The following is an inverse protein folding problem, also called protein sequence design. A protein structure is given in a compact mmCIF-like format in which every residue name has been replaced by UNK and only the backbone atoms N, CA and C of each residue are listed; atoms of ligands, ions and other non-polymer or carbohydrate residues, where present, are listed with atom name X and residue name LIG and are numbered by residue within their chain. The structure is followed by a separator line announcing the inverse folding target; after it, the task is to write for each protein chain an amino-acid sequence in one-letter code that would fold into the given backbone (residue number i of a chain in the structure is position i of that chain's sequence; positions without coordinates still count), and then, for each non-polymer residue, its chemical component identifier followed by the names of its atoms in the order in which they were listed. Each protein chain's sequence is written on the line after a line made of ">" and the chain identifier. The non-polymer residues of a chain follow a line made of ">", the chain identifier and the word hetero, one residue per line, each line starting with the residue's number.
data_IF_819298051915
#
_entry.id   IF_819298051915
#
_cell.length_a   1.000
_cell.length_b   1.000
_cell.length_c   1.000
_cell.angle_alpha   90.00
_cell.angle_beta   90.00
_cell.angle_gamma   90.00
#
_symmetry.space_group_name_H-M   'P 1'
#
loop_
_entity.id
_entity.type
_entity.pdbx_description
1 polymer ?
#
# COMPACT_ATOMS: atom_id res chain seq x y z
N UNK A 1 23.08 0.97 27.47
CA UNK A 1 23.02 -0.26 27.14
C UNK A 1 23.96 -0.78 26.69
N UNK A 2 24.43 -2.04 26.51
CA UNK A 2 24.83 -2.67 25.78
C UNK A 2 25.28 -2.12 24.08
N UNK A 3 26.01 -1.54 23.15
CA UNK A 3 25.69 -1.77 21.91
C UNK A 3 24.88 -2.71 21.08
N UNK A 4 24.06 -2.99 20.39
CA UNK A 4 23.66 -3.17 19.40
C UNK A 4 24.81 -3.95 18.55
N UNK A 5 24.96 -5.53 18.97
CA UNK A 5 25.50 -6.25 18.05
C UNK A 5 25.92 -6.25 16.55
N UNK A 6 26.99 -5.50 15.92
CA UNK A 6 27.47 -5.73 14.84
C UNK A 6 28.01 -6.31 13.67
N UNK A 7 28.24 -6.77 12.85
CA UNK A 7 28.78 -7.52 11.41
C UNK A 7 29.62 -5.94 10.63
N UNK A 8 30.66 -6.03 10.56
CA UNK A 8 31.79 -4.88 10.33
C UNK A 8 32.19 -5.12 8.99
N UNK A 9 32.26 -4.14 7.72
CA UNK A 9 32.44 -4.96 6.78
C UNK A 9 34.06 -3.71 6.10
N UNK A 10 33.99 -2.93 7.23
CA UNK A 10 35.19 -2.16 7.38
C UNK A 10 35.42 -1.06 8.05
N UNK A 11 36.76 -0.62 8.68
CA UNK A 11 36.74 -0.36 10.01
C UNK A 11 36.29 1.21 10.35
N UNK A 12 35.79 2.22 9.45
CA UNK A 12 34.85 3.05 9.51
C UNK A 12 33.65 2.95 9.60
N UNK A 13 33.12 1.60 8.61
CA UNK A 13 31.23 1.47 9.31
C UNK A 13 30.78 1.89 10.39
N UNK A 14 31.80 1.88 11.68
CA UNK A 14 31.08 1.72 13.10
C UNK A 14 30.71 3.47 13.41
N UNK A 15 31.41 4.03 12.95
CA UNK A 15 31.34 5.17 13.21
C UNK A 15 30.21 6.32 12.60
N UNK A 16 30.43 5.76 11.16
CA UNK A 16 29.03 6.11 10.30
C UNK A 16 27.93 5.28 10.34
N UNK A 17 27.55 4.26 10.83
CA UNK A 17 26.31 3.44 11.65
C UNK A 17 25.65 4.01 12.86
N UNK A 18 27.14 4.13 13.76
CA UNK A 18 26.89 4.96 15.37
C UNK A 18 26.10 6.27 15.59
N UNK A 19 26.29 7.05 14.58
CA UNK A 19 26.06 8.49 14.10
C UNK A 19 24.41 8.48 13.46
N UNK A 20 24.41 7.92 12.51
CA UNK A 20 22.85 7.28 12.05
C UNK A 20 21.92 6.87 13.03
N UNK A 21 22.51 5.88 13.38
CA UNK A 21 21.68 5.09 14.53
C UNK A 21 21.76 6.05 16.08
N UNK A 22 22.22 7.17 16.00
CA UNK A 22 22.48 8.51 17.37
C UNK A 22 20.80 9.28 17.03
N UNK A 23 20.81 9.69 15.67
CA UNK A 23 19.69 10.56 15.19
C UNK A 23 18.46 9.59 15.16
N UNK A 24 18.27 8.22 14.79
CA UNK A 24 17.42 7.57 14.88
C UNK A 24 17.01 7.37 16.18
N UNK A 25 17.82 6.56 17.27
CA UNK A 25 17.44 6.20 18.79
C UNK A 25 17.07 7.71 19.52
N UNK A 26 17.60 9.00 19.31
CA UNK A 26 17.41 9.72 19.99
C UNK A 26 15.98 9.92 19.23
N UNK A 27 15.45 9.63 18.30
CA UNK A 27 13.80 10.07 17.26
C UNK A 27 13.06 8.94 18.14
N UNK A 28 13.85 7.48 18.22
CA UNK A 28 12.66 5.98 19.04
C UNK A 28 12.47 6.78 20.38
N UNK A 29 13.63 7.50 20.72
CA UNK A 29 13.53 7.51 22.43
C UNK A 29 12.48 8.98 22.61
N UNK A 30 12.39 9.52 21.63
CA UNK A 30 10.91 10.93 21.88
C UNK A 30 10.25 10.16 21.51
N UNK A 31 9.81 9.35 20.52
CA UNK A 31 8.10 8.47 19.93
C UNK A 31 7.94 7.43 21.25
N UNK A 32 8.86 6.63 21.93
CA UNK A 32 8.79 5.76 23.12
C UNK A 32 8.50 5.68 23.97
N UNK A 33 7.43 7.15 24.62
CA UNK A 33 7.40 7.82 26.06
C UNK A 33 5.84 6.81 25.79
N UNK A 34 5.61 6.35 27.56
CA UNK A 34 4.88 5.40 27.46
C UNK A 34 3.23 5.78 27.31
N UNK A 35 3.72 7.22 27.53
CA UNK A 35 2.15 7.91 26.97
C UNK A 35 1.80 7.74 25.73
N UNK A 36 2.89 7.63 25.00
CA UNK A 36 2.64 7.60 23.19
C UNK A 36 2.04 6.51 23.23
N UNK A 37 2.61 5.32 23.68
CA UNK A 37 2.67 3.98 23.35
C UNK A 37 0.89 3.76 24.12
N UNK A 38 0.27 4.22 25.45
CA UNK A 38 -0.71 4.46 25.81
C UNK A 38 -1.72 4.75 24.96
N UNK A 39 -1.66 6.14 24.42
CA UNK A 39 -2.30 6.73 23.59
C UNK A 39 -2.41 5.51 22.28
N UNK A 40 -1.46 5.06 21.36
CA UNK A 40 -1.59 3.66 20.67
C UNK A 40 -2.74 2.64 21.08
N UNK A 41 -2.22 2.24 22.42
CA UNK A 41 -2.92 1.38 23.04
C UNK A 41 -4.32 1.30 22.79
N UNK A 42 -4.76 2.56 23.48
CA UNK A 42 -6.13 3.20 23.50
C UNK A 42 -6.66 3.62 22.23
N UNK A 43 -6.30 3.74 21.04
CA UNK A 43 -6.65 3.83 19.76
C UNK A 43 -7.09 2.47 19.00
N UNK A 44 -5.96 1.33 19.46
CA UNK A 44 -6.34 0.37 18.77
C UNK A 44 -7.44 -0.71 19.38
N UNK A 45 -7.42 -0.30 21.02
CA UNK A 45 -8.38 -0.82 21.57
C UNK A 45 -10.03 -0.31 21.14
N UNK A 46 -10.09 1.26 21.02
CA UNK A 46 -11.39 1.40 20.79
C UNK A 46 -11.50 0.97 19.27
N UNK A 47 -11.13 0.82 18.69
CA UNK A 47 -11.49 0.54 16.86
C UNK A 47 -10.90 -1.31 16.54
N UNK A 48 -10.77 -1.51 17.04
CA UNK A 48 -10.45 -3.34 17.44
C UNK A 48 -11.39 -4.03 16.91
N UNK A 49 -12.81 -3.25 17.13
CA UNK A 49 -14.39 -4.30 16.64
C UNK A 49 -14.45 -3.45 15.51
N UNK A 50 -13.93 -2.07 15.26
CA UNK A 50 -14.64 -1.24 14.03
C UNK A 50 -14.84 -2.45 12.52
N UNK A 51 -15.93 -2.04 11.50
CA UNK A 51 -16.63 -2.68 10.31
C UNK A 51 -15.19 -1.80 9.39
N UNK A 52 -14.34 -2.54 8.72
CA UNK A 52 -13.75 -2.13 7.73
C UNK A 52 -14.44 -0.79 7.05
N UNK A 53 -13.37 0.35 6.57
CA UNK A 53 -13.73 1.23 5.81
C UNK A 53 -13.36 1.17 4.88
N UNK A 54 -13.95 2.03 3.76
CA UNK A 54 -13.74 2.57 2.52
C UNK A 54 -12.00 2.86 2.41
N UNK A 55 -10.85 2.20 1.46
CA UNK A 55 -9.16 2.89 2.16
C UNK A 55 -9.17 4.55 1.50
N UNK A 56 -10.44 4.58 0.52
CA UNK A 56 -9.93 6.00 -0.28
C UNK A 56 -9.70 7.23 0.90
N UNK A 57 -10.83 7.03 1.68
CA UNK A 57 -10.47 8.61 2.92
C UNK A 57 -9.48 8.78 3.83
N UNK A 58 -8.74 7.21 3.53
CA UNK A 58 -7.55 7.39 4.50
C UNK A 58 -6.56 7.97 3.59
N UNK A 59 -6.44 7.92 2.38
CA UNK A 59 -5.35 8.27 1.26
C UNK A 59 -5.84 9.63 1.54
N UNK A 60 -7.19 10.50 1.24
CA UNK A 60 -7.16 11.75 1.30
C UNK A 60 -6.53 12.44 3.12
N UNK A 61 -7.43 11.46 3.86
CA UNK A 61 -6.97 12.00 5.14
C UNK A 61 -5.17 12.36 5.39
N UNK A 62 -4.51 11.43 5.10
CA UNK A 62 -2.79 11.73 5.05
C UNK A 62 -2.80 13.13 4.39
N UNK A 63 -3.58 13.56 3.31
CA UNK A 63 -3.26 14.67 2.19
C UNK A 63 -3.35 16.09 3.36
N UNK A 64 -4.93 15.86 4.14
CA UNK A 64 -5.46 16.75 4.59
C UNK A 64 -4.73 16.99 6.07
N UNK A 65 -4.38 16.04 6.83
CA UNK A 65 -4.22 16.38 8.14
C UNK A 65 -2.47 16.09 8.69
N UNK A 66 -1.66 15.39 7.53
CA UNK A 66 -0.29 15.60 7.74
C UNK A 66 -0.01 16.82 7.99
N UNK A 67 0.48 17.52 8.98
CA UNK A 67 0.91 18.57 8.91
C UNK A 67 2.23 19.06 8.38
N UNK A 68 2.92 18.26 8.35
CA UNK A 68 4.46 18.40 8.01
C UNK A 68 5.00 17.06 6.86
N UNK A 69 5.56 18.14 5.88
CA UNK A 69 6.13 17.03 4.99
C UNK A 69 5.33 15.91 3.89
N UNK A 70 4.25 16.32 4.05
CA UNK A 70 2.84 15.55 3.13
C UNK A 70 3.00 15.79 1.70
N UNK A 71 3.62 17.32 1.39
CA UNK A 71 3.86 17.45 -0.23
C UNK A 71 5.25 18.20 -0.15
N UNK A 72 6.08 17.81 -1.21
CA UNK A 72 7.24 19.18 -1.73
C UNK A 72 6.87 20.84 -1.89
N UNK A 73 5.59 20.90 -2.74
CA UNK A 73 5.13 22.10 -3.25
C UNK A 73 3.76 21.91 -3.73
N UNK A 74 3.25 23.72 -4.01
CA UNK A 74 2.21 24.09 -4.50
C UNK A 74 1.86 22.97 -5.79
N UNK A 75 2.57 22.29 -6.22
CA UNK A 75 1.78 21.64 -7.71
C UNK A 75 2.11 20.15 -7.02
N UNK A 76 2.92 19.48 -6.39
CA UNK A 76 2.54 18.69 -5.31
C UNK A 76 1.39 18.21 -4.93
N UNK A 77 1.17 19.40 -4.16
CA UNK A 77 -0.48 19.44 -3.41
C UNK A 77 -1.67 18.86 -4.31
N UNK A 78 -1.49 19.83 -5.80
CA UNK A 78 -2.42 19.77 -6.89
C UNK A 78 -2.43 18.54 -7.06
N UNK A 79 -1.28 17.91 -7.76
CA UNK A 79 -1.41 16.68 -8.07
C UNK A 79 -1.40 15.62 -7.22
N UNK A 80 -1.04 15.32 -5.67
CA UNK A 80 -2.58 14.58 -4.65
C UNK A 80 -3.70 14.79 -4.81
N UNK A 81 -3.80 15.80 -4.97
CA UNK A 81 -5.43 15.67 -4.87
C UNK A 81 -6.11 15.67 -5.16
N UNK A 82 -5.78 15.72 -6.87
CA UNK A 82 -6.40 15.63 -8.13
C UNK A 82 -6.59 14.14 -8.55
N UNK A 83 -5.23 13.51 -7.95
CA UNK A 83 -4.65 12.05 -8.08
C UNK A 83 -6.14 11.05 -7.32
N UNK A 84 -6.13 11.79 -5.94
CA UNK A 84 -6.95 10.98 -4.88
C UNK A 84 -8.60 11.46 -5.01
N UNK A 85 -8.64 12.64 -5.65
CA UNK A 85 -10.11 12.42 -6.50
C UNK A 85 -10.21 12.04 -7.14
N UNK A 86 -9.80 11.84 -8.19
CA UNK A 86 -10.44 10.87 -9.39
C UNK A 86 -10.01 9.43 -9.23
N UNK A 87 -9.42 8.99 -8.26
CA UNK A 87 -9.59 7.77 -7.86
C UNK A 87 -10.61 7.61 -6.90
N UNK A 88 -10.87 8.32 -5.81
CA UNK A 88 -12.37 8.25 -5.31
C UNK A 88 -13.42 8.26 -6.23
N UNK A 89 -13.71 9.10 -7.17
CA UNK A 89 -14.78 9.26 -8.45
C UNK A 89 -15.24 7.80 -8.77
N UNK A 90 -13.88 7.16 -9.37
CA UNK A 90 -13.81 5.91 -9.78
C UNK A 90 -14.24 4.85 -8.56
N UNK A 91 -13.78 4.70 -7.69
CA UNK A 91 -14.76 4.04 -6.54
C UNK A 91 -16.13 4.77 -6.19
N UNK A 92 -16.64 5.43 -6.18
CA UNK A 92 -18.14 6.34 -6.14
C UNK A 92 -19.10 5.75 -7.34
N UNK A 93 -18.32 5.28 -8.49
CA UNK A 93 -18.70 5.11 -10.05
C UNK A 93 -18.75 3.74 -9.71
N UNK A 94 -18.18 2.65 -8.76
CA UNK A 94 -18.12 1.24 -8.98
C UNK A 94 -17.59 0.41 -10.20
N UNK A 95 -16.56 1.16 -10.62
CA UNK A 95 -15.39 1.33 -11.53
C UNK A 95 -14.79 -0.04 -11.56
N UNK A 96 -14.49 -0.20 -10.21
CA UNK A 96 -13.34 -1.76 -9.86
C UNK A 96 -14.22 -3.06 -9.59
N UNK A 97 -15.33 -2.30 -9.50
CA UNK A 97 -16.27 -3.70 -8.67
C UNK A 97 -16.08 -4.82 -10.43
N UNK A 98 -15.84 -5.56 -10.24
CA UNK A 98 -15.92 -7.23 -10.88
C UNK A 98 -17.49 -7.33 -11.58
N UNK A 99 -17.87 -7.36 -12.70
CA UNK A 99 -18.42 -8.39 -13.30
C UNK A 99 -18.76 -10.46 -13.14
N UNK A 100 -17.02 -10.31 -12.18
CA UNK A 100 -16.92 -11.82 -11.56
C UNK A 100 -17.69 -11.86 -10.62
N UNK A 101 -17.74 -12.77 -10.77
CA UNK A 101 -18.69 -13.96 -9.83
C UNK A 101 -17.68 -14.61 -8.76
N UNK A 102 -16.92 -13.52 -7.87
CA UNK A 102 -16.74 -14.06 -6.44
C UNK A 102 -17.64 -13.59 -5.76
N UNK A 103 -18.24 -14.34 -4.46
CA UNK A 103 -19.27 -14.01 -4.02
C UNK A 103 -18.12 -12.76 -3.17
N UNK A 104 -19.02 -11.68 -3.33
CA UNK A 104 -18.85 -10.72 -2.69
C UNK A 104 -18.94 -10.41 -0.72
N UNK A 105 -17.33 -10.17 -0.30
CA UNK A 105 -17.84 -10.27 0.64
C UNK A 105 -16.21 -11.69 1.41
N UNK A 106 -15.58 -12.79 1.06
CA UNK A 106 -15.05 -13.35 1.48
C UNK A 106 -13.56 -12.83 2.22
N UNK A 107 -13.59 -12.09 3.47
CA UNK A 107 -12.48 -11.77 3.63
C UNK A 107 -11.62 -12.89 4.53
N UNK A 108 -10.49 -12.61 4.27
CA UNK A 108 -9.65 -14.08 5.02
C UNK A 108 -8.45 -12.96 5.86
N UNK A 109 -7.60 -14.37 6.09
CA UNK A 109 -6.35 -13.71 7.04
C UNK A 109 -5.53 -13.50 6.00
N UNK A 110 -4.59 -11.98 6.10
CA UNK A 110 -4.03 -11.80 5.23
C UNK A 110 -2.74 -11.30 5.43
N UNK A 111 -1.52 -11.66 5.16
CA UNK A 111 -0.07 -11.12 5.14
C UNK A 111 0.65 -10.46 3.92
N UNK A 112 1.24 -9.05 4.17
CA UNK A 112 1.96 -8.75 2.92
C UNK A 112 3.53 -9.61 3.29
N UNK A 113 3.17 -9.38 4.33
CA UNK A 113 4.92 -9.92 4.38
C UNK A 113 5.37 -11.39 4.26
N UNK A 114 4.91 -12.16 3.90
CA UNK A 114 5.49 -13.33 3.50
C UNK A 114 6.38 -13.82 2.44
N UNK A 115 7.74 -13.30 3.00
CA UNK A 115 9.15 -13.18 2.44
C UNK A 115 9.29 -14.40 2.87
N UNK A 116 10.52 -14.91 2.30
CA UNK A 116 11.09 -16.13 2.23
C UNK A 116 11.74 -16.16 4.13
N UNK A 117 12.25 -14.91 4.23
CA UNK A 117 12.48 -15.27 5.91
C UNK A 117 11.83 -14.77 6.85
N UNK A 118 10.33 -14.80 6.62
CA UNK A 118 9.51 -15.17 7.79
C UNK A 118 8.60 -16.49 7.24
N UNK A 119 9.46 -17.58 6.58
CA UNK A 119 8.78 -18.91 6.41
C UNK A 119 9.96 -19.89 7.07
N UNK A 120 9.51 -20.66 7.95
CA UNK A 120 10.27 -21.67 8.72
C UNK A 120 10.31 -23.38 7.94
N UNK A 121 11.47 -23.75 7.34
CA UNK A 121 11.31 -24.73 6.44
C UNK A 121 12.39 -26.00 7.58
N UNK A 122 11.85 -27.24 7.29
CA UNK A 122 12.81 -28.60 7.95
C UNK A 122 13.92 -29.14 7.03
N UNK A 123 14.78 -29.97 7.00
CA UNK A 123 15.72 -30.16 5.93
C UNK A 123 15.08 -31.13 4.99
N UNK A 124 13.72 -31.10 4.74
CA UNK A 124 13.39 -31.75 3.73
C UNK A 124 12.73 -30.47 2.50
N UNK A 125 12.82 -29.29 2.97
CA UNK A 125 12.30 -28.27 2.60
C UNK A 125 10.59 -28.03 2.93
N UNK A 126 10.25 -28.87 3.49
CA UNK A 126 8.63 -28.56 4.21
C UNK A 126 8.43 -27.27 4.97
N UNK A 127 7.45 -26.57 5.02
CA UNK A 127 7.30 -25.69 5.73
C UNK A 127 6.89 -25.92 6.98
N UNK A 128 7.24 -25.84 7.86
CA UNK A 128 6.64 -26.11 9.42
C UNK A 128 6.50 -24.99 10.07
N UNK A 129 6.02 -23.66 9.59
CA UNK A 129 5.96 -22.41 10.80
C UNK A 129 6.33 -21.46 9.68
N UNK A 130 5.19 -20.44 10.20
CA UNK A 130 5.15 -18.94 9.20
C UNK A 130 5.51 -17.92 10.71
N UNK A 131 6.15 -16.79 10.63
CA UNK A 131 6.43 -16.31 11.77
C UNK A 131 6.26 -14.61 11.46
N UNK A 132 6.48 -13.44 12.34
CA UNK A 132 6.13 -12.46 12.17
C UNK A 132 5.20 -11.79 11.82
N UNK A 133 3.64 -12.33 12.09
CA UNK A 133 2.70 -12.15 11.87
C UNK A 133 1.92 -10.65 12.33
N UNK A 134 3.00 -9.70 12.83
CA UNK A 134 2.90 -8.35 13.11
C UNK A 134 1.84 -7.21 12.50
N UNK A 135 1.62 -7.36 10.59
CA UNK A 135 1.29 -7.23 9.47
C UNK A 135 -0.16 -8.29 9.27
N UNK A 136 -0.43 -8.76 9.82
CA UNK A 136 -1.26 -10.02 9.55
C UNK A 136 -3.19 -9.02 9.64
N UNK A 137 -3.57 -9.31 8.45
CA UNK A 137 -5.06 -8.07 9.13
C UNK A 137 -5.89 -9.33 7.87
N UNK A 138 -7.26 -8.84 8.09
CA UNK A 138 -8.50 -9.27 7.37
C UNK A 138 -8.58 -8.36 6.15
N UNK A 139 -7.99 -9.15 4.74
CA UNK A 139 -8.63 -8.44 3.43
C UNK A 139 -9.50 -9.64 2.29
N UNK A 140 -10.21 -8.92 1.80
CA UNK A 140 -10.51 -9.38 0.70
C UNK A 140 -9.66 -10.56 -0.29
N UNK A 141 -10.23 -11.44 -0.02
CA UNK A 141 -9.42 -13.17 -0.88
C UNK A 141 -8.48 -12.56 -2.26
N UNK A 142 -9.10 -11.84 -2.92
CA UNK A 142 -8.70 -10.94 -4.18
C UNK A 142 -7.25 -10.36 -4.17
N UNK A 143 -7.04 -10.08 -2.40
CA UNK A 143 -5.28 -9.61 -2.60
C UNK A 143 -4.44 -10.58 -3.07
N UNK A 144 -4.58 -11.89 -2.80
CA UNK A 144 -3.87 -13.02 -3.08
C UNK A 144 -3.71 -13.18 -4.31
N UNK A 145 -4.14 -12.62 -5.27
CA UNK A 145 -4.10 -12.67 -6.66
C UNK A 145 -2.96 -11.53 -6.72
N UNK A 146 -2.39 -10.45 -6.28
CA UNK A 146 -1.41 -9.57 -6.40
C UNK A 146 0.13 -10.38 -6.59
N UNK A 147 0.72 -9.91 -7.29
CA UNK A 147 2.11 -10.49 -7.55
C UNK A 147 3.14 -10.34 -6.33
N UNK A 148 3.58 -10.94 -5.69
CA UNK A 148 4.69 -10.99 -4.62
C UNK A 148 5.24 -9.61 -4.32
N UNK A 149 5.17 -8.75 -3.69
CA UNK A 149 6.40 -7.69 -4.15
C UNK A 149 7.90 -8.04 -3.60
N UNK A 150 7.84 -9.09 -2.52
CA UNK A 150 9.18 -9.92 -2.15
C UNK A 150 10.33 -10.97 -2.82
N UNK A 151 9.45 -10.99 -3.99
CA UNK A 151 10.75 -11.67 -5.15
C UNK A 151 11.79 -10.85 -5.35
N UNK A 152 12.44 -9.98 -5.05
CA UNK A 152 13.45 -9.10 -5.11
C UNK A 152 13.67 -8.95 -3.94
N UNK A 153 13.17 -8.81 -2.60
CA UNK A 153 12.82 -8.55 -1.59
C UNK A 153 13.72 -6.99 -1.04
N UNK A 154 13.66 -6.04 -2.53
CA UNK A 154 13.31 -4.95 -2.38
C UNK A 154 12.46 -4.02 -3.21
N UNK A 155 11.98 -3.36 -2.33
CA UNK A 155 10.71 -2.40 -3.11
C UNK A 155 10.79 -1.71 -3.95
N UNK A 156 10.02 -0.96 -4.88
CA UNK A 156 10.43 -0.39 -6.57
C UNK A 156 10.59 0.89 -5.46
N UNK A 157 10.82 1.43 -4.76
CA UNK A 157 10.57 2.92 -4.26
C UNK A 157 11.95 3.08 -4.00
N UNK A 158 12.73 1.97 -3.01
CA UNK A 158 14.44 1.82 -2.90
C UNK A 158 14.84 1.00 -3.73
N UNK A 159 14.24 1.13 -4.99
CA UNK A 159 15.31 0.00 -6.16
C UNK A 159 16.41 1.19 -7.09
N UNK A 160 17.29 0.48 -7.33
CA UNK A 160 18.32 1.83 -8.05
C UNK A 160 17.90 2.06 -9.36
N UNK A 161 17.38 2.87 -9.86
CA UNK A 161 16.56 3.55 -11.08
C UNK A 161 15.17 3.58 -11.39
N UNK A 162 14.61 3.40 -9.69
CA UNK A 162 13.67 3.36 -9.74
C UNK A 162 12.41 2.63 -10.45
N UNK A 163 11.35 2.84 -10.23
CA UNK A 163 10.47 1.79 -10.67
C UNK A 163 9.95 1.04 -11.74
N UNK A 164 10.54 1.98 -13.06
CA UNK A 164 10.60 1.30 -14.51
C UNK A 164 12.08 0.10 -14.34
N UNK A 165 13.22 0.46 -13.84
CA UNK A 165 13.88 -0.46 -13.58
C UNK A 165 13.54 -1.87 -12.68
N UNK A 166 13.26 -1.65 -11.51
CA UNK A 166 12.40 -2.65 -11.10
C UNK A 166 11.16 -3.35 -11.43
N UNK A 167 10.13 -2.88 -12.45
CA UNK A 167 9.90 -3.71 -13.28
C UNK A 167 10.45 -4.51 -14.23
N UNK A 168 11.52 -4.16 -14.78
CA UNK A 168 12.35 -4.95 -15.86
C UNK A 168 13.24 -6.05 -14.94
N UNK A 169 13.41 -5.97 -13.69
CA UNK A 169 13.87 -7.41 -12.84
C UNK A 169 13.10 -7.52 -12.05
N UNK A 170 11.82 -7.22 -11.73
CA UNK A 170 10.11 -7.74 -11.48
C UNK A 170 10.05 -9.26 -12.12
N UNK A 171 9.95 -8.67 -13.24
CA UNK A 171 8.95 -9.90 -14.10
C UNK A 171 9.52 -10.58 -14.98
N UNK A 172 10.46 -10.86 -14.85
CA UNK A 172 11.56 -12.06 -15.10
C UNK A 172 11.25 -13.25 -14.00
N UNK A 173 11.56 -12.97 -13.00
CA UNK A 173 11.47 -13.89 -11.39
C UNK A 173 9.86 -14.00 -11.08
N UNK A 174 8.77 -13.13 -10.98
CA UNK A 174 7.57 -13.63 -11.55
C UNK A 174 7.02 -14.70 -12.02
N UNK A 175 7.70 -14.30 -13.79
CA UNK A 175 7.07 -15.85 -14.67
C UNK A 175 7.87 -17.07 -13.99
N UNK A 176 8.57 -17.42 -13.45
CA UNK A 176 9.73 -18.13 -13.05
C UNK A 176 8.69 -18.66 -11.83
N UNK A 177 8.32 -17.45 -10.61
CA UNK A 177 7.97 -17.77 -9.81
C UNK A 177 5.93 -18.44 -10.08
N UNK A 178 5.35 -17.75 -11.06
CA UNK A 178 4.01 -18.28 -11.62
C UNK A 178 4.32 -19.79 -12.18
N UNK A 179 5.54 -20.31 -12.89
CA UNK A 179 5.54 -21.90 -13.82
C UNK A 179 6.12 -22.65 -12.35
N UNK A 180 6.39 -22.27 -11.30
CA UNK A 180 6.74 -23.26 -10.18
C UNK A 180 5.38 -23.32 -9.77
N UNK A 181 4.89 -22.63 -9.48
CA UNK A 181 3.07 -22.59 -9.28
C UNK A 181 2.73 -22.89 -9.85
N UNK A 182 2.50 -23.10 -10.75
CA UNK A 182 1.65 -23.89 -11.73
C UNK A 182 2.02 -25.39 -12.28
N UNK A 183 3.47 -25.84 -11.67
CA UNK A 183 3.35 -27.42 -11.15
C UNK A 183 2.90 -27.79 -9.90
N UNK A 184 3.27 -26.93 -8.74
CA UNK A 184 2.60 -27.46 -7.24
C UNK A 184 0.99 -27.75 -7.66
N UNK A 185 0.03 -26.60 -8.47
CA UNK A 185 -1.09 -26.58 -8.67
C UNK A 185 -2.05 -27.85 -9.22
N UNK A 186 -0.89 -27.90 -10.33
CA UNK A 186 -1.49 -29.37 -10.90
C UNK A 186 -1.00 -30.48 -10.30
N UNK A 187 0.03 -30.91 -9.14
CA UNK A 187 0.29 -31.34 -8.38
C UNK A 187 -0.76 -32.33 -7.06
N UNK A 188 -1.28 -30.93 -6.48
CA UNK A 188 -2.58 -30.77 -6.10
C UNK A 188 -3.99 -31.11 -6.65
N UNK A 189 -3.82 -30.52 -7.68
CA UNK A 189 -5.63 -31.15 -8.65
C UNK A 189 -5.38 -32.41 -8.90
N UNK A 190 -4.46 -33.16 -8.62
CA UNK A 190 -3.96 -34.56 -9.20
C UNK A 190 -3.91 -35.03 -8.01
N UNK A 191 -3.69 -35.35 -7.22
CA UNK A 191 -3.53 -35.49 -5.31
C UNK A 191 -4.84 -35.40 -4.87
N UNK A 192 -5.58 -34.08 -5.28
CA UNK A 192 -6.65 -34.22 -4.52
C UNK A 192 -8.03 -34.20 -5.31
N UNK A 193 -8.76 -35.07 -5.46
CA UNK A 193 -10.48 -34.89 -5.12
C UNK A 193 -10.67 -34.22 -4.33
N UNK A 194 -10.84 -32.96 -4.97
CA UNK A 194 -11.38 -31.86 -4.46
C UNK A 194 -12.75 -32.51 -3.63
N UNK A 195 -12.86 -33.12 -2.25
CA UNK A 195 -13.98 -33.46 -1.57
C UNK A 195 -14.74 -31.81 -2.01
N UNK A 196 -15.66 -32.03 -2.74
CA UNK A 196 -16.70 -31.73 -3.38
C UNK A 196 -17.41 -31.31 -2.14
N UNK A 197 -17.32 -30.34 -1.20
CA UNK A 197 -18.05 -30.34 0.04
C UNK A 197 -18.06 -28.90 0.38
N UNK A 198 -17.78 -27.98 -0.64
CA UNK A 198 -18.36 -26.82 -0.96
C UNK A 198 -20.03 -26.77 -1.71
N UNK A 199 -21.26 -27.08 -1.10
CA UNK A 199 -22.69 -27.06 -1.63
C UNK A 199 -23.18 -25.93 -2.19
N UNK A 200 -22.52 -24.93 -2.60
CA UNK A 200 -22.96 -23.67 -3.18
C UNK A 200 -21.94 -24.05 -4.50
N UNK A 201 -23.01 -24.34 -5.68
CA UNK A 201 -22.47 -24.66 -6.81
C UNK A 201 -22.12 -23.67 -7.71
N UNK A 202 -20.79 -22.65 -7.64
CA UNK A 202 -20.73 -21.83 -8.97
C UNK A 202 -19.82 -21.08 -8.01
N UNK A 203 -18.52 -21.27 -8.89
CA UNK A 203 -17.01 -20.30 -7.83
C UNK A 203 -16.56 -20.32 -8.82
N UNK A 204 -15.67 -19.68 -10.01
CA UNK A 204 -14.73 -20.12 -10.70
C UNK A 204 -13.52 -20.71 -10.83
N UNK A 205 -12.91 -21.32 -11.25
CA UNK A 205 -11.97 -22.60 -11.03
C UNK A 205 -10.91 -22.54 -11.61
N UNK A 206 -10.70 -21.00 -11.60
CA UNK A 206 -9.32 -20.52 -12.21
C UNK A 206 -8.38 -20.66 -10.85
N UNK A 207 -6.98 -21.63 -11.38
CA UNK A 207 -5.67 -21.41 -10.45
C UNK A 207 -5.56 -20.48 -10.14
N UNK A 208 -4.83 -20.39 -8.92
CA UNK A 208 -4.33 -18.39 -8.24
C UNK A 208 -2.65 -18.55 -9.36
N UNK A 209 -1.97 -19.16 -9.68
CA UNK A 209 -1.02 -18.66 -11.05
C UNK A 209 -2.08 -18.37 -12.19
N UNK A 210 -3.32 -18.64 -12.80
CA UNK A 210 -3.99 -17.96 -13.81
C UNK A 210 -4.43 -16.92 -13.81
N UNK A 211 -4.74 -16.33 -12.20
CA UNK A 211 -5.53 -15.07 -11.72
C UNK A 211 -4.41 -14.17 -11.47
N UNK A 212 -2.93 -14.08 -11.06
CA UNK A 212 -2.02 -14.24 -10.62
C UNK A 212 -1.38 -13.26 -11.86
N UNK A 213 -1.62 -14.31 -13.03
CA UNK A 213 -0.91 -13.65 -14.50
C UNK A 213 -2.31 -12.91 -15.24
N UNK A 214 -3.38 -12.75 -15.09
CA UNK A 214 -4.48 -12.24 -15.17
C UNK A 214 -4.74 -10.74 -14.53
N UNK A 215 -4.01 -10.60 -13.43
CA UNK A 215 -4.32 -9.43 -12.46
C UNK A 215 -2.52 -8.88 -12.88
N UNK A 216 -1.53 -9.20 -12.98
CA UNK A 216 -0.52 -8.70 -13.85
C UNK A 216 -0.47 -8.30 -15.13
N UNK A 217 -0.93 -8.79 -16.13
CA UNK A 217 -1.49 -8.26 -17.36
C UNK A 217 -2.41 -7.52 -17.44
N UNK A 218 -3.67 -7.23 -17.11
CA UNK A 218 -4.49 -6.25 -16.74
C UNK A 218 -4.17 -5.01 -15.59
N UNK A 219 -3.28 -4.97 -15.01
CA UNK A 219 -2.36 -3.98 -14.29
C UNK A 219 -3.49 -3.64 -12.75
N UNK A 220 -4.34 -4.85 -12.99
CA UNK A 220 -5.30 -4.51 -11.57
C UNK A 220 -4.36 -4.74 -10.22
N UNK A 221 -3.15 -5.11 -10.30
CA UNK A 221 -2.64 -5.21 -8.91
C UNK A 221 -2.38 -4.40 -8.64
N UNK A 222 -1.97 -3.20 -9.67
CA UNK A 222 -1.18 -2.15 -9.13
C UNK A 222 -2.23 -0.68 -8.42
N UNK A 223 -3.75 -1.25 -8.34
CA UNK A 223 -4.62 -0.48 -7.89
C UNK A 223 -4.46 -0.95 -6.35
N UNK A 224 -4.62 -2.14 -5.82
CA UNK A 224 -4.10 -2.69 -4.69
C UNK A 224 -2.85 -2.13 -4.26
N UNK A 225 -1.60 -2.08 -4.85
CA UNK A 225 -0.29 -1.82 -4.80
C UNK A 225 -0.35 -0.19 -4.58
N UNK A 226 -1.34 0.70 -4.93
CA UNK A 226 -0.98 2.11 -4.61
C UNK A 226 -1.92 2.49 -3.63
N UNK A 227 -3.09 1.35 -3.61
CA UNK A 227 -3.77 1.70 -1.97
C UNK A 227 -3.05 1.57 -0.92
N UNK A 228 -2.16 0.47 -1.10
CA UNK A 228 -1.49 0.03 0.43
C UNK A 228 -0.28 1.17 0.37
N UNK A 229 0.01 1.99 -0.40
CA UNK A 229 0.84 3.03 -0.18
C UNK A 229 0.59 4.19 -0.18
N UNK A 230 0.47 4.60 0.86
CA UNK A 230 -0.22 6.04 0.51
C UNK A 230 1.09 7.50 0.37
N UNK A 231 2.10 6.98 0.58
CA UNK A 231 3.09 7.74 0.42
C UNK A 231 3.45 7.96 -1.57
N UNK A 232 3.38 6.41 -1.64
CA UNK A 232 3.58 6.33 -3.21
C UNK A 232 2.51 6.17 -4.20
N UNK A 233 1.32 6.59 -3.85
CA UNK A 233 -0.17 6.44 -4.65
C UNK A 233 -0.18 7.37 -5.74
N UNK A 234 0.52 8.41 -5.77
CA UNK A 234 0.33 9.60 -6.24
C UNK A 234 0.71 9.42 -7.63
N UNK A 235 2.23 8.60 -7.31
CA UNK A 235 3.17 8.57 -8.37
C UNK A 235 2.85 7.44 -9.29
N UNK A 236 2.05 6.50 -8.54
CA UNK A 236 1.68 5.17 -9.09
C UNK A 236 0.38 5.43 -9.84
N UNK A 237 -0.46 6.16 -9.60
CA UNK A 237 -1.51 6.99 -9.78
C UNK A 237 -0.99 7.49 -11.27
N UNK A 238 -0.31 8.63 -11.23
CA UNK A 238 -0.43 9.14 -12.69
C UNK A 238 1.04 8.31 -13.63
N UNK A 239 1.45 7.74 -13.23
CA UNK A 239 2.60 6.71 -13.87
C UNK A 239 1.89 5.64 -14.43
N UNK A 240 0.97 4.88 -14.06
CA UNK A 240 0.53 3.51 -14.32
C UNK A 240 -0.80 3.75 -14.67
N UNK A 241 -2.01 4.25 -13.73
CA UNK A 241 -3.60 4.41 -13.81
C UNK A 241 -4.19 5.50 -14.31
N UNK A 242 -3.69 6.53 -14.15
CA UNK A 242 -4.77 7.49 -14.46
C UNK A 242 -5.10 7.53 -16.40
N UNK A 243 -3.90 6.87 -17.02
CA UNK A 243 -4.08 7.22 -18.68
C UNK A 243 -5.14 5.86 -18.95
N UNK A 244 -5.06 4.64 -18.01
CA UNK A 244 -5.98 3.55 -18.02
C UNK A 244 -7.51 3.88 -18.19
N UNK A 245 -7.94 5.15 -17.32
CA UNK A 245 -9.32 5.91 -17.10
C UNK A 245 -9.75 6.82 -17.47
N UNK A 246 -8.47 7.63 -18.08
CA UNK A 246 -8.89 9.13 -18.14
C UNK A 246 -8.40 9.58 -19.66
N UNK A 247 -7.57 8.37 -20.23
CA UNK A 247 -7.04 8.92 -21.66
C UNK A 247 -6.07 9.39 -21.38
N UNK A 248 -5.16 9.87 -22.66
CA UNK A 248 -3.55 10.35 -22.59
C UNK A 248 -3.27 11.45 -21.74
N UNK A 249 -2.12 11.20 -20.98
CA UNK A 249 -1.71 12.26 -20.49
C UNK A 249 -0.45 12.46 -20.02
N UNK A 250 0.39 12.96 -21.44
CA UNK A 250 1.93 13.30 -21.52
C UNK A 250 2.62 13.58 -20.76
N UNK A 251 2.40 14.74 -20.02
CA UNK A 251 2.77 14.94 -18.46
C UNK A 251 3.04 14.32 -17.47
N UNK A 252 1.63 13.35 -17.18
CA UNK A 252 1.88 12.50 -16.21
C UNK A 252 1.64 13.37 -15.08
N UNK A 253 0.60 14.31 -14.70
CA UNK A 253 0.24 15.05 -14.18
C UNK A 253 -1.25 15.45 -13.78
N UNK A 254 -1.47 16.53 -12.81
CA UNK A 254 -2.64 16.93 -12.92
C UNK A 254 -3.39 17.76 -14.07
N UNK A 255 -2.44 18.73 -14.28
CA UNK A 255 -2.85 20.11 -15.32
C UNK A 255 -3.89 19.68 -16.59
N UNK A 256 -3.87 18.27 -17.08
CA UNK A 256 -4.58 17.88 -18.21
C UNK A 256 -6.00 17.25 -17.54
N UNK A 257 -6.30 16.87 -16.41
CA UNK A 257 -7.21 16.48 -15.13
C UNK A 257 -7.84 17.78 -14.64
N UNK A 258 -7.22 19.59 -14.89
CA UNK A 258 -8.27 20.11 -13.66
C UNK A 258 -9.99 20.40 -14.51
N UNK A 259 -9.57 19.97 -15.70
CA UNK A 259 -11.31 19.88 -16.39
C UNK A 259 -12.20 19.01 -15.71
N UNK A 260 -11.50 18.15 -15.48
CA UNK A 260 -12.76 16.73 -14.96
C UNK A 260 -13.02 17.20 -13.32
N UNK A 261 -12.37 18.36 -12.35
CA UNK A 261 -12.39 18.67 -11.19
C UNK A 261 -14.21 19.44 -11.26
N UNK A 262 -15.06 19.47 -10.28
CA UNK A 262 -16.42 20.68 -9.77
C UNK A 262 -15.26 21.99 -9.23
N UNK A 263 -16.55 22.70 -9.86
CA UNK A 263 -15.98 24.34 -8.84
C UNK A 263 -16.03 24.17 -7.82
N UNK A 264 -16.28 23.45 -6.82
CA UNK A 264 -16.56 23.28 -5.54
C UNK A 264 -14.80 22.36 -5.02
N UNK A 265 -14.58 21.26 -6.20
CA UNK A 265 -13.31 20.72 -5.48
C UNK A 265 -12.03 21.99 -6.21
N UNK A 266 -12.06 22.36 -7.73
CA UNK A 266 -11.39 23.12 -7.74
C UNK A 266 -11.17 24.43 -6.71
N UNK A 267 -12.71 24.78 -5.96
CA UNK A 267 -12.09 25.82 -5.15
C UNK A 267 -11.19 24.82 -3.24
N UNK A 268 -11.66 23.80 -3.21
CA UNK A 268 -11.48 23.00 -2.14
C UNK A 268 -9.88 22.75 -2.65
N UNK A 269 -9.31 22.54 -3.64
CA UNK A 269 -7.79 22.16 -3.99
C UNK A 269 -7.44 23.52 -3.80
N UNK A 270 -7.59 24.62 -4.27
CA UNK A 270 -7.18 26.16 -3.96
C UNK A 270 -6.73 26.40 -2.74
N UNK A 271 -8.04 26.07 -1.68
CA UNK A 271 -7.80 26.19 -0.52
C UNK A 271 -6.82 25.56 0.68
N UNK A 272 -6.42 24.13 0.19
CA UNK A 272 -5.91 23.13 0.62
C UNK A 272 -4.82 23.15 -0.14
N UNK A 273 -3.96 24.09 -0.89
CA UNK A 273 -3.03 24.43 -1.04
C UNK A 273 -2.00 25.85 -0.51
N UNK A 274 -3.33 26.81 -0.67
CA UNK A 274 -3.34 28.12 0.35
C UNK A 274 -2.82 27.40 2.02
N UNK A 275 -3.26 26.71 2.74
CA UNK A 275 -3.14 25.89 3.50
C UNK A 275 -2.06 24.91 3.82
N UNK A 276 -1.50 24.31 2.99
CA UNK A 276 -0.30 23.95 3.06
C UNK A 276 0.76 24.41 3.00
N UNK A 277 1.00 25.38 1.76
CA UNK A 277 1.92 26.61 1.73
C UNK A 277 2.07 27.54 3.53
N UNK A 278 1.16 27.56 3.71
CA UNK A 278 1.56 28.10 5.36
C UNK A 278 2.03 26.89 6.18
N UNK A 279 1.42 25.57 6.28
CA UNK A 279 2.21 24.71 7.35
C UNK A 279 3.08 24.35 6.97
N UNK A 280 3.97 24.55 5.61
CA UNK A 280 5.41 23.97 5.24
C UNK A 280 6.34 24.99 6.00
N UNK A 281 5.71 26.50 6.05
CA UNK A 281 6.23 27.64 6.28
C UNK A 281 6.51 27.03 7.69
N UNK A 282 5.44 26.88 8.63
CA UNK A 282 5.30 27.05 10.21
C UNK A 282 5.87 25.87 10.29
N UNK A 283 6.05 24.97 10.01
CA UNK A 283 6.93 23.46 10.66
C UNK A 283 6.12 23.12 12.33
N UNK A 284 5.39 22.62 12.31
CA UNK A 284 5.41 22.35 14.22
C UNK A 284 4.78 21.39 13.90
N UNK A 285 4.73 20.83 15.34
CA UNK A 285 3.98 19.33 15.99
C UNK A 285 2.43 20.03 16.12
N UNK A 286 1.52 19.19 15.08
CA UNK A 286 0.09 20.19 15.40
C UNK A 286 -0.61 18.84 15.77
N UNK A 287 -1.43 19.44 16.73
CA UNK A 287 -2.05 18.67 17.69
C UNK A 287 -3.22 18.40 17.01
N UNK A 288 -4.01 17.49 16.70
CA UNK A 288 -5.34 17.08 16.17
C UNK A 288 -6.61 17.26 17.11
N UNK A 289 -7.86 17.63 17.36
CA UNK A 289 -8.63 16.96 17.73
C UNK A 289 -9.77 16.91 16.71
N UNK A 290 -10.74 15.99 17.37
CA UNK A 290 -11.95 15.57 16.46
C UNK A 290 -12.63 16.10 15.88
N UNK A 291 -12.77 17.68 16.41
CA UNK A 291 -13.77 18.56 15.23
C UNK A 291 -12.78 19.21 14.32
N UNK A 292 -11.73 19.25 14.64
CA UNK A 292 -10.52 20.26 13.66
C UNK A 292 -10.43 19.39 12.87
N UNK A 293 -10.25 18.01 13.13
CA UNK A 293 -9.91 17.31 11.49
C UNK A 293 -11.12 16.92 11.07
N UNK A 294 -11.90 16.50 11.36
CA UNK A 294 -13.83 16.14 10.98
C UNK A 294 -13.96 17.46 9.98
N UNK A 295 -13.98 18.99 10.10
CA UNK A 295 -13.88 19.57 9.58
C UNK A 295 -12.81 19.88 8.31
N UNK A 296 -11.56 19.94 8.70
CA UNK A 296 -10.38 19.73 7.30
C UNK A 296 -10.62 18.63 6.69
N UNK A 297 -11.32 17.58 6.77
CA UNK A 297 -11.56 16.55 6.16
C UNK A 297 -12.96 17.05 5.21
N UNK A 298 -13.47 17.79 5.51
CA UNK A 298 -15.00 17.86 5.09
C UNK A 298 -14.45 18.81 3.94
N UNK A 299 -13.22 20.02 4.41
CA UNK A 299 -13.41 20.98 3.51
C UNK A 299 -12.93 20.91 2.21
N UNK A 300 -12.63 19.16 1.78
CA UNK A 300 -11.64 18.52 0.83
C UNK A 300 -13.31 17.33 -0.22
N UNK A 301 -14.02 18.04 0.24
CA UNK A 301 -15.61 17.61 -0.69
C UNK A 301 -15.80 18.58 -1.47
#
# INVERSE_FOLDING_TARGET
>A
MPGKPRHLCAEKDDLLWQKLEEESDEWYESVRTAEKRRQVGNFIWQYKDAKPTLMHPVLRAQLALQYNDVAEDDGDVCDKFVARSLFRRLIDSHTFESDQECPTGDFRLFSEDLRPANVLVDENLKVVGVIDWEFAYMAPAEFTFDPPWWLLLLEAKDWPGGYGEWIKAYEPRFHTFLRVLEVEEKKIGTNGVLSSSDPDGGMSTLPLSQRMRMSWKEKTWLINYAVLDSWGFDFIWWKFLDERFYGPNEDQDHRSRLHLLSEPQTTAMCDLVATKAHERLDRKIFEWDEGLAFTRLRSLQ
#
